data_IF_537484456583
#
_entry.id   IF_537484456583
#
_cell.length_a   1.000
_cell.length_b   1.000
_cell.length_c   1.000
_cell.angle_alpha   90.00
_cell.angle_beta   90.00
_cell.angle_gamma   90.00
#
_symmetry.space_group_name_H-M   'P 1'
#
loop_
_entity.id
_entity.type
_entity.pdbx_description
1 polymer ?
#
# COMPACT_ATOMS: atom_id res chain seq x y z
N UNK A 1 10.31 18.40 5.38
CA UNK A 1 9.04 17.75 4.07
C UNK A 1 8.40 18.70 3.55
N UNK A 2 7.70 18.81 2.52
CA UNK A 2 7.76 19.29 1.18
C UNK A 2 6.39 19.28 1.25
N UNK A 3 5.95 18.05 1.68
CA UNK A 3 4.60 17.63 1.34
C UNK A 3 3.33 17.56 2.76
N UNK A 4 4.28 17.77 3.97
CA UNK A 4 3.87 18.04 5.08
C UNK A 4 2.56 19.10 5.62
N UNK A 5 1.69 19.10 5.52
CA UNK A 5 0.13 19.87 5.65
C UNK A 5 0.69 20.73 6.99
N UNK A 6 1.57 21.86 7.10
CA UNK A 6 1.95 22.73 8.41
C UNK A 6 0.74 23.31 9.22
N UNK A 7 -0.67 23.33 8.69
CA UNK A 7 -1.66 23.97 9.38
C UNK A 7 -2.53 23.07 9.83
N UNK A 8 -2.43 21.75 9.39
CA UNK A 8 -3.01 20.49 10.31
C UNK A 8 -2.87 20.01 11.56
N UNK A 9 -3.39 20.33 12.62
CA UNK A 9 -2.79 20.26 13.65
C UNK A 9 -2.96 18.62 13.69
N UNK A 10 -4.24 17.87 13.15
CA UNK A 10 -4.11 16.54 13.86
C UNK A 10 -3.39 15.67 12.94
N UNK A 11 -2.48 16.03 11.68
CA UNK A 11 -1.58 15.53 11.05
C UNK A 11 -0.29 15.35 12.10
N UNK A 12 -0.24 16.62 12.46
CA UNK A 12 0.91 17.32 13.11
C UNK A 12 1.58 16.21 14.56
N UNK A 13 0.56 16.67 14.82
CA UNK A 13 0.12 15.78 16.39
C UNK A 13 0.53 14.19 16.33
N UNK A 14 -0.08 13.35 15.46
CA UNK A 14 -0.12 12.19 14.66
C UNK A 14 1.42 12.06 14.27
N UNK A 15 1.99 12.63 14.08
CA UNK A 15 3.38 13.03 13.13
C UNK A 15 4.35 12.42 14.58
N UNK A 16 4.00 13.77 15.56
CA UNK A 16 4.92 13.88 16.93
C UNK A 16 4.55 12.48 17.40
N UNK A 17 3.73 12.00 17.48
CA UNK A 17 3.32 10.61 18.36
C UNK A 17 4.04 9.61 18.14
N UNK A 18 4.51 9.46 16.59
CA UNK A 18 4.69 8.30 16.29
C UNK A 18 6.94 9.12 15.23
N UNK A 19 7.03 10.29 16.07
CA UNK A 19 8.17 10.75 15.14
C UNK A 19 9.20 9.79 15.88
N UNK A 20 9.38 9.39 16.77
CA UNK A 20 10.56 8.40 17.33
C UNK A 20 10.55 6.84 16.35
N UNK A 21 9.52 6.27 16.38
CA UNK A 21 9.32 4.98 15.57
C UNK A 21 9.67 5.48 13.84
N UNK A 22 9.37 6.57 13.13
CA UNK A 22 9.81 6.66 12.05
C UNK A 22 11.44 7.11 11.93
N UNK A 23 12.20 7.70 12.94
CA UNK A 23 13.17 8.00 12.87
C UNK A 23 14.35 6.76 13.12
N UNK A 24 13.70 6.30 14.13
CA UNK A 24 14.61 4.27 14.32
C UNK A 24 13.42 3.46 14.01
N UNK A 25 12.96 3.35 12.79
CA UNK A 25 12.21 2.33 12.45
C UNK A 25 12.45 0.57 12.83
N UNK A 26 12.21 -0.51 13.28
CA UNK A 26 12.50 -1.71 13.12
C UNK A 26 12.63 -2.02 11.62
N UNK A 27 13.71 -2.52 11.64
CA UNK A 27 14.24 -3.76 10.55
C UNK A 27 13.00 -4.56 10.13
N UNK A 28 12.65 -4.69 9.14
CA UNK A 28 11.81 -5.86 8.74
C UNK A 28 12.12 -7.33 9.07
N UNK A 29 13.28 -7.48 8.27
CA UNK A 29 13.75 -8.58 8.68
C UNK A 29 13.75 -9.62 10.29
N UNK A 30 13.84 -8.34 11.21
CA UNK A 30 13.86 -8.64 12.40
C UNK A 30 12.72 -9.58 13.23
N UNK A 31 11.52 -8.46 12.75
CA UNK A 31 10.64 -8.53 13.24
C UNK A 31 9.58 -9.67 12.35
N UNK A 32 10.17 -10.50 10.98
CA UNK A 32 8.94 -10.97 10.23
C UNK A 32 8.87 -12.83 11.12
N UNK A 33 9.82 -13.37 12.02
CA UNK A 33 9.13 -14.37 12.49
C UNK A 33 8.13 -14.33 13.52
N UNK A 34 8.12 -13.07 14.36
CA UNK A 34 6.87 -12.86 14.81
C UNK A 34 5.64 -12.15 14.15
N UNK A 35 6.17 -11.49 13.17
CA UNK A 35 4.87 -11.06 11.96
C UNK A 35 4.38 -12.31 11.13
N UNK A 36 5.09 -13.14 11.21
CA UNK A 36 4.54 -14.73 10.01
C UNK A 36 4.07 -15.79 11.13
N UNK A 37 3.98 -15.28 12.57
CA UNK A 37 3.76 -16.24 13.61
C UNK A 37 2.06 -16.52 13.72
N UNK A 38 1.84 -17.72 14.37
CA UNK A 38 0.25 -18.16 14.27
C UNK A 38 -0.36 -17.29 15.20
N UNK A 39 0.78 -16.47 16.37
CA UNK A 39 0.37 -15.25 17.18
C UNK A 39 0.50 -14.33 17.39
N UNK A 40 1.25 -13.73 15.70
CA UNK A 40 1.23 -12.64 15.25
C UNK A 40 0.56 -11.64 15.85
N UNK A 41 1.22 -10.74 16.31
CA UNK A 41 0.08 -9.17 17.26
C UNK A 41 -0.36 -8.51 15.81
N UNK A 42 -0.55 -8.60 14.81
CA UNK A 42 -0.51 -7.65 13.88
C UNK A 42 -1.83 -8.16 13.28
N UNK A 43 -2.87 -7.53 12.87
CA UNK A 43 -4.46 -7.48 12.50
C UNK A 43 -4.19 -7.33 10.73
N UNK A 44 -3.26 -6.77 10.29
CA UNK A 44 -2.69 -6.28 9.03
C UNK A 44 -1.43 -5.84 8.62
N UNK A 45 -1.05 -5.17 7.42
CA UNK A 45 -0.20 -4.47 7.03
C UNK A 45 -0.62 -3.50 6.54
N UNK A 46 -0.09 -2.00 6.68
CA UNK A 46 0.03 -1.15 6.10
C UNK A 46 0.75 -0.74 4.99
N UNK A 47 0.57 -0.35 3.94
CA UNK A 47 2.29 0.45 3.42
C UNK A 47 1.50 1.45 2.57
N UNK A 48 2.07 2.53 2.99
CA UNK A 48 1.61 3.62 2.35
C UNK A 48 2.64 4.06 1.44
N UNK A 49 1.81 5.25 0.31
CA UNK A 49 2.20 5.71 -0.82
C UNK A 49 3.25 6.60 -1.06
N UNK A 50 3.20 7.14 -1.95
CA UNK A 50 3.97 8.44 -2.26
C UNK A 50 5.45 7.23 -3.16
N UNK A 51 6.10 8.26 -4.22
CA UNK A 51 7.15 7.74 -5.23
C UNK A 51 8.38 7.17 -4.34
N UNK A 52 8.46 7.18 -2.72
CA UNK A 52 9.58 6.29 -2.27
C UNK A 52 9.54 4.77 -2.15
N UNK A 53 7.88 4.58 -2.07
CA UNK A 53 7.55 2.80 -2.27
C UNK A 53 7.98 2.15 -3.33
N UNK A 54 8.47 2.85 -4.61
CA UNK A 54 8.98 2.43 -5.50
C UNK A 54 10.59 1.90 -5.45
N UNK A 55 11.47 2.31 -4.57
CA UNK A 55 12.62 2.26 -4.13
C UNK A 55 13.08 0.69 -3.38
N UNK A 56 12.74 -0.48 -4.33
CA UNK A 56 13.04 -1.82 -3.71
C UNK A 56 12.24 -2.35 -3.16
N UNK A 57 11.39 -1.94 -2.23
CA UNK A 57 9.93 -2.21 -1.70
C UNK A 57 9.15 -3.72 -2.70
N UNK A 58 9.33 -3.21 -4.22
CA UNK A 58 8.43 -3.86 -5.10
C UNK A 58 9.23 -5.21 -5.41
N UNK A 59 10.43 -5.29 -5.31
CA UNK A 59 11.55 -6.33 -5.30
C UNK A 59 11.88 -7.02 -3.92
N UNK A 60 11.11 -6.45 -2.86
CA UNK A 60 11.35 -7.52 -1.44
C UNK A 60 10.85 -8.72 -1.41
N UNK A 61 11.39 -9.46 -1.20
CA UNK A 61 11.35 -10.93 -0.37
C UNK A 61 10.88 -11.01 0.75
N UNK A 62 11.02 -9.89 1.96
CA UNK A 62 10.59 -9.74 3.04
C UNK A 62 8.91 -9.34 3.17
N UNK A 63 8.54 -8.00 1.93
CA UNK A 63 7.20 -7.84 1.41
C UNK A 63 6.63 -9.38 1.04
N UNK A 64 6.95 -9.90 0.36
CA UNK A 64 6.65 -10.54 -0.28
C UNK A 64 5.60 -11.94 0.47
N UNK A 65 7.02 -12.39 1.70
CA UNK A 65 6.54 -13.29 2.91
C UNK A 65 5.91 -12.65 3.94
N UNK A 66 5.22 -11.43 4.34
CA UNK A 66 4.19 -10.60 4.57
C UNK A 66 3.29 -10.66 3.70
N UNK A 67 2.71 -10.51 2.33
CA UNK A 67 1.58 -10.67 1.91
C UNK A 67 1.03 -11.75 1.55
N UNK A 68 2.15 -13.25 1.55
CA UNK A 68 1.91 -14.10 1.24
C UNK A 68 1.06 -14.41 3.01
N UNK A 69 1.70 -14.28 3.85
CA UNK A 69 1.18 -14.38 5.41
C UNK A 69 -0.24 -13.77 5.38
N UNK A 70 -0.46 -12.61 4.84
CA UNK A 70 -1.57 -12.09 5.14
C UNK A 70 -2.67 -12.74 4.41
N UNK A 71 -2.69 -13.06 3.39
CA UNK A 71 -3.57 -13.79 2.29
C UNK A 71 -4.12 -15.11 3.36
N UNK A 72 -2.86 -15.94 3.38
CA UNK A 72 -3.10 -17.07 3.93
C UNK A 72 -3.70 -17.11 5.44
N UNK A 73 -3.57 -16.20 6.42
CA UNK A 73 -3.77 -16.38 7.41
C UNK A 73 -5.52 -15.11 7.91
N UNK A 74 -5.83 -14.92 6.62
CA UNK A 74 -7.08 -14.13 6.67
C UNK A 74 -6.88 -12.36 7.57
N UNK A 75 -5.74 -11.76 6.86
CA UNK A 75 -5.29 -10.09 7.46
C UNK A 75 -5.66 -9.13 6.67
N UNK A 76 -5.15 -8.11 6.72
CA UNK A 76 -5.56 -7.10 6.32
C UNK A 76 -4.62 -6.43 5.36
N UNK A 77 -4.65 -6.08 3.79
CA UNK A 77 -3.77 -5.37 3.17
C UNK A 77 -4.12 -4.08 3.11
N UNK A 78 -3.34 -3.00 3.54
CA UNK A 78 -4.19 -1.71 3.26
C UNK A 78 -2.96 -0.79 2.73
N UNK A 79 -3.62 -0.15 1.32
CA UNK A 79 -2.42 0.58 0.68
C UNK A 79 -3.00 1.79 -0.25
N UNK A 80 -2.12 2.35 -0.21
CA UNK A 80 -3.06 3.85 -1.47
C UNK A 80 -1.83 4.52 -2.52
N UNK A 81 -2.54 5.15 -3.40
CA UNK A 81 -1.68 5.74 -4.16
C UNK A 81 -0.58 4.95 -5.16
N UNK A 82 0.37 5.25 -4.90
CA UNK A 82 1.70 4.39 -5.38
C UNK A 82 2.15 3.13 -4.51
N UNK A 83 1.39 3.13 -3.50
CA UNK A 83 1.42 1.90 -2.08
C UNK A 83 1.41 0.54 -2.90
N UNK A 84 0.41 0.59 -3.76
CA UNK A 84 -0.27 -0.98 -4.74
C UNK A 84 1.32 -1.47 -5.50
N UNK A 85 2.13 -0.79 -5.59
CA UNK A 85 3.78 -1.28 -5.95
C UNK A 85 4.16 -2.17 -5.17
N UNK A 86 3.74 -2.25 -3.90
CA UNK A 86 4.48 -3.14 -3.27
C UNK A 86 3.77 -4.57 -3.52
N UNK A 87 2.47 -4.90 -4.05
CA UNK A 87 1.45 -6.33 -4.32
C UNK A 87 2.51 -6.83 -5.14
N UNK A 88 3.47 -5.75 -6.43
CA UNK A 88 4.56 -7.04 -7.19
C UNK A 88 5.10 -7.39 -6.42
N UNK A 89 5.62 -7.06 -5.22
CA UNK A 89 6.69 -8.02 -4.40
C UNK A 89 6.48 -9.84 -4.48
N UNK A 90 4.76 -9.51 -4.17
CA UNK A 90 4.24 -10.92 -4.23
C UNK A 90 4.64 -11.73 -5.53
N UNK A 91 5.08 -11.31 -6.56
CA UNK A 91 5.42 -11.93 -7.80
C UNK A 91 6.84 -12.51 -7.77
N UNK A 92 8.00 -12.20 -7.38
CA UNK A 92 8.87 -12.22 -7.15
C UNK A 92 9.28 -13.51 -6.63
N UNK A 93 10.28 -14.24 -7.79
CA UNK A 93 10.50 -15.54 -7.82
C UNK A 93 9.01 -16.18 -8.03
N UNK A 94 7.85 -15.70 -8.00
CA UNK A 94 7.01 -16.92 -8.58
C UNK A 94 6.46 -17.11 -10.00
N UNK A 95 5.77 -18.21 -10.46
CA UNK A 95 5.14 -18.27 -11.68
C UNK A 95 4.10 -17.42 -11.87
N UNK A 96 4.28 -16.26 -12.93
CA UNK A 96 3.01 -15.42 -12.92
C UNK A 96 1.79 -15.96 -13.07
N UNK A 97 1.33 -16.85 -13.08
CA UNK A 97 0.16 -18.00 -12.91
C UNK A 97 -0.49 -18.14 -11.21
N UNK A 98 0.42 -18.60 -10.44
CA UNK A 98 0.33 -18.61 -8.68
C UNK A 98 0.61 -16.66 -8.29
N UNK A 99 0.40 -16.14 -9.23
CA UNK A 99 0.24 -14.86 -8.32
C UNK A 99 -1.15 -14.48 -7.34
N UNK A 100 -0.71 -14.31 -6.30
CA UNK A 100 -1.75 -14.25 -5.27
C UNK A 100 -2.69 -13.04 -5.45
N UNK A 101 -2.68 -12.04 -5.72
CA UNK A 101 -3.17 -10.89 -6.08
C UNK A 101 -3.96 -11.01 -7.71
N UNK A 102 -4.03 -12.37 -8.30
CA UNK A 102 -4.60 -12.11 -9.49
C UNK A 102 -6.29 -12.26 -9.23
N UNK A 103 -6.83 -11.51 -10.16
CA UNK A 103 -8.34 -11.22 -10.24
C UNK A 103 -8.36 -10.53 -8.90
N UNK A 104 -7.66 -9.65 -7.99
CA UNK A 104 -7.97 -8.69 -7.21
C UNK A 104 -8.29 -7.27 -7.99
N UNK A 105 -9.03 -6.31 -7.52
CA UNK A 105 -9.29 -5.09 -7.57
C UNK A 105 -8.94 -4.09 -6.99
N UNK A 106 -8.19 -2.98 -7.30
CA UNK A 106 -7.98 -2.13 -6.71
C UNK A 106 -7.99 -0.81 -7.23
N UNK A 107 -7.73 0.36 -6.33
CA UNK A 107 -7.33 1.60 -6.69
C UNK A 107 -5.65 1.71 -6.30
N UNK A 108 -4.99 2.63 -7.83
CA UNK A 108 -3.91 2.97 -7.51
C UNK A 108 -3.39 4.07 -8.16
N UNK A 109 -2.39 4.56 -7.81
CA UNK A 109 -2.37 6.15 -8.80
C UNK A 109 -2.30 5.90 -9.95
N UNK A 110 -3.05 6.83 -10.85
CA UNK A 110 -3.42 6.66 -12.68
C UNK A 110 -1.47 6.86 -13.38
N UNK A 111 -0.87 5.91 -14.34
CA UNK A 111 -0.28 5.94 -14.73
C UNK A 111 -0.21 7.01 -15.58
N UNK A 112 -1.06 7.42 -16.31
CA UNK A 112 -1.35 8.72 -17.28
C UNK A 112 -0.80 9.80 -16.38
N UNK A 113 -0.76 9.93 -15.28
CA UNK A 113 -0.32 11.31 -14.46
C UNK A 113 1.06 11.50 -14.28
N UNK A 114 1.51 10.30 -14.10
CA UNK A 114 2.83 9.63 -14.11
C UNK A 114 3.45 10.09 -15.34
N UNK A 115 3.14 9.46 -16.54
CA UNK A 115 3.76 9.98 -17.75
C UNK A 115 3.21 11.56 -18.25
N UNK A 116 2.29 12.37 -17.95
CA UNK A 116 1.45 13.72 -17.99
C UNK A 116 2.30 14.41 -17.09
N UNK A 117 1.46 14.68 -17.01
CA UNK A 117 1.05 16.19 -15.85
C UNK A 117 2.33 16.16 -14.69
N UNK A 118 2.79 15.33 -14.11
CA UNK A 118 3.49 15.32 -13.07
C UNK A 118 4.80 15.70 -13.81
N UNK A 119 5.66 15.59 -14.71
CA UNK A 119 6.48 15.97 -15.82
C UNK A 119 6.77 17.53 -15.83
N UNK A 120 5.11 17.27 -16.89
CA UNK A 120 4.88 18.89 -17.14
C UNK A 120 4.51 20.05 -16.60
N UNK A 121 4.39 19.94 -15.29
CA UNK A 121 4.33 20.83 -14.13
C UNK A 121 5.23 20.87 -13.06
N UNK A 122 6.64 19.70 -13.48
CA UNK A 122 7.95 19.86 -12.65
C UNK A 122 7.46 19.07 -11.55
N UNK A 123 6.47 18.33 -11.33
CA UNK A 123 6.57 17.66 -10.05
C UNK A 123 7.27 16.74 -9.63
N UNK A 124 7.88 15.82 -11.25
CA UNK A 124 8.93 14.98 -11.11
C UNK A 124 10.02 15.41 -12.07
N UNK A 125 11.01 15.19 -11.53
CA UNK A 125 12.03 15.15 -12.87
C UNK A 125 12.09 14.89 -13.83
N UNK A 126 11.74 13.38 -14.32
CA UNK A 126 11.61 12.42 -15.39
C UNK A 126 10.86 11.84 -14.87
N UNK A 127 11.27 11.07 -16.20
CA UNK A 127 9.62 9.68 -16.51
C UNK A 127 10.25 8.36 -15.57
N UNK A 128 9.52 7.89 -14.94
CA UNK A 128 9.73 6.56 -13.89
C UNK A 128 10.33 5.59 -15.41
N UNK A 129 11.30 4.70 -14.72
CA UNK A 129 11.31 3.41 -15.70
C UNK A 129 10.57 2.96 -15.89
N UNK A 130 9.51 2.23 -15.11
CA UNK A 130 8.09 1.35 -15.06
C UNK A 130 7.29 2.26 -14.62
N UNK A 131 5.76 1.32 -14.55
CA UNK A 131 4.44 1.84 -14.39
C UNK A 131 3.73 1.15 -13.13
N UNK A 132 3.64 1.71 -12.07
CA UNK A 132 2.58 0.85 -11.04
C UNK A 132 0.82 0.09 -11.39
N UNK A 133 0.59 0.63 -12.44
CA UNK A 133 -0.57 0.07 -13.18
C UNK A 133 -0.19 -0.74 -13.88
N UNK A 134 0.44 -0.57 -15.11
CA UNK A 134 0.86 -1.32 -16.10
C UNK A 134 1.39 -2.64 -15.36
N UNK A 135 2.40 -2.60 -15.18
CA UNK A 135 3.07 -4.13 -14.11
C UNK A 135 2.11 -4.69 -13.27
N UNK A 136 1.03 -4.17 -12.35
CA UNK A 136 0.19 -5.16 -11.72
C UNK A 136 -1.46 -5.76 -12.92
N UNK A 137 -1.89 -4.76 -13.91
CA UNK A 137 -2.50 -5.33 -15.11
C UNK A 137 -1.64 -6.64 -15.76
N UNK A 138 -0.89 -6.35 -15.93
CA UNK A 138 0.09 -7.74 -16.48
C UNK A 138 0.45 -8.83 -15.76
N UNK A 139 -0.08 -8.93 -14.24
CA UNK A 139 -0.06 -9.74 -13.51
C UNK A 139 -1.78 -10.74 -13.07
N UNK A 140 -2.60 -9.56 -13.85
CA UNK A 140 -4.03 -9.90 -13.98
C UNK A 140 -4.39 -9.44 -12.56
N UNK A 141 -4.52 -8.32 -12.09
CA UNK A 141 -4.95 -7.19 -11.33
C UNK A 141 -5.40 -6.63 -12.09
N UNK A 142 -7.13 -5.93 -11.73
CA UNK A 142 -7.87 -5.11 -12.18
C UNK A 142 -7.88 -4.02 -11.36
N UNK A 143 -8.07 -2.71 -12.17
CA UNK A 143 -7.77 -1.28 -11.87
C UNK A 143 -9.12 -0.48 -12.01
N UNK A 144 -9.23 -0.50 -11.34
CA UNK A 144 -10.93 0.41 -11.11
C UNK A 144 -10.67 1.52 -11.54
N UNK A 145 -9.73 2.73 -11.06
CA UNK A 145 -10.00 4.26 -11.08
C UNK A 145 -9.28 4.56 -12.46
N UNK A 146 -9.69 5.64 -13.10
CA UNK A 146 -9.06 6.06 -14.24
C UNK A 146 -8.01 7.51 -13.91
N UNK A 147 -8.79 8.11 -12.80
CA UNK A 147 -8.10 9.53 -12.29
C UNK A 147 -7.91 9.09 -10.92
N UNK A 148 -7.93 10.45 -10.20
CA UNK A 148 -7.70 10.84 -8.83
C UNK A 148 -9.06 11.61 -8.16
N UNK A 149 -9.81 10.72 -7.48
CA UNK A 149 -11.30 11.15 -7.03
C UNK A 149 -11.24 10.82 -5.37
N UNK A 150 -10.31 10.66 -4.27
CA UNK A 150 -10.38 10.31 -3.73
C UNK A 150 -11.35 8.94 -3.30
N UNK A 151 -10.98 8.31 -4.44
CA UNK A 151 -11.82 6.70 -4.19
C UNK A 151 -11.16 5.86 -3.52
N UNK A 152 -11.70 5.13 -2.84
CA UNK A 152 -11.43 3.61 -2.28
C UNK A 152 -11.93 2.65 -2.54
N UNK A 153 -11.65 1.60 -2.90
CA UNK A 153 -12.05 -0.01 -2.98
C UNK A 153 -11.57 -1.00 -1.83
N UNK A 154 -12.37 -1.81 -1.20
CA UNK A 154 -12.46 -2.67 -0.64
C UNK A 154 -12.91 -4.18 -1.51
N UNK A 155 -11.77 -5.22 -1.20
CA UNK A 155 -12.10 -6.68 -2.15
C UNK A 155 -11.44 -7.41 -1.55
N UNK A 156 -12.01 -8.11 -0.55
CA UNK A 156 -11.87 -8.93 0.78
C UNK A 156 -11.31 -8.11 1.85
N UNK A 157 -10.14 -8.84 2.36
CA UNK A 157 -8.61 -7.45 2.99
C UNK A 157 -8.05 -6.97 2.32
N UNK A 158 -7.88 -6.58 1.11
CA UNK A 158 -7.54 -5.51 0.28
C UNK A 158 -7.65 -4.36 0.45
N UNK A 159 -7.75 -3.09 1.00
CA UNK A 159 -8.37 -2.22 0.95
C UNK A 159 -7.37 -1.25 0.23
N UNK A 160 -7.66 -0.15 -0.57
CA UNK A 160 -7.03 0.48 -1.65
C UNK A 160 -7.67 1.44 -1.48
N UNK A 161 -6.60 2.46 -1.86
CA UNK A 161 -6.84 3.94 -2.52
C UNK A 161 -6.43 4.71 -3.60
N UNK A 162 -7.09 6.00 -4.33
CA UNK A 162 -6.67 6.11 -6.09
C UNK A 162 -5.24 6.83 -5.54
N UNK A 163 -4.87 7.84 -4.75
CA UNK A 163 -4.23 9.01 -4.16
C UNK A 163 -4.17 9.70 -3.33
N UNK A 164 -3.62 10.55 -2.86
CA UNK A 164 -3.17 11.12 -1.37
C UNK A 164 -4.87 11.69 -0.95
N UNK A 165 -5.71 11.73 -1.96
CA UNK A 165 -7.24 12.89 -1.94
C UNK A 165 -7.95 11.50 -1.03
N UNK A 166 -7.66 10.04 -1.43
CA UNK A 166 -8.17 8.77 -0.64
C UNK A 166 -7.96 8.95 0.85
N UNK A 167 -7.00 8.99 1.23
CA UNK A 167 -6.20 9.40 2.97
C UNK A 167 -7.13 9.42 3.46
N UNK A 168 -8.17 9.94 4.33
CA UNK A 168 -9.20 10.52 4.63
C UNK A 168 -10.04 9.15 4.60
N UNK A 169 -10.95 8.81 3.51
CA UNK A 169 -11.56 7.90 3.00
C UNK A 169 -11.37 6.53 3.20
N UNK A 170 -9.44 6.27 3.07
CA UNK A 170 -9.16 5.21 3.75
C UNK A 170 -8.72 4.79 4.92
N UNK A 171 -8.59 5.79 5.26
CA UNK A 171 -8.42 5.90 7.64
C UNK A 171 -9.87 5.05 7.70
N UNK A 172 -11.07 5.90 7.55
CA UNK A 172 -12.41 5.15 7.25
C UNK A 172 -12.77 3.90 7.70
N UNK A 173 -12.55 3.72 6.04
CA UNK A 173 -12.76 2.30 5.73
C UNK A 173 -11.72 1.49 6.42
N UNK A 174 -10.82 1.71 6.50
CA UNK A 174 -9.77 1.02 7.47
C UNK A 174 -10.23 0.39 9.03
N UNK A 175 -10.61 1.78 9.51
CA UNK A 175 -11.06 1.69 10.87
C UNK A 175 -12.45 0.65 11.32
N UNK A 176 -13.66 0.81 9.93
CA UNK A 176 -14.64 0.76 10.20
C UNK A 176 -14.46 -0.66 9.86
N UNK A 177 -13.85 -1.43 9.00
CA UNK A 177 -13.82 -2.91 8.93
C UNK A 177 -13.37 -3.90 9.58
N UNK A 178 -12.11 -2.96 10.30
CA UNK A 178 -11.33 -3.75 11.34
C UNK A 178 -12.01 -3.85 12.72
N UNK A 179 -13.17 -2.54 12.72
CA UNK A 179 -13.93 -2.65 14.15
C UNK A 179 -14.96 -4.22 14.03
N UNK A 180 -15.47 -4.11 12.48
CA UNK A 180 -16.80 -4.93 12.57
C UNK A 180 -16.27 -6.63 12.03
N UNK A 181 -14.72 -6.64 12.18
CA UNK A 181 -13.89 -8.47 11.63
C UNK A 181 -14.14 -9.09 13.16
N UNK A 182 -14.98 -9.85 12.87
CA UNK A 182 -14.97 -10.82 14.22
C UNK A 182 -14.03 -11.86 14.55
N UNK A 183 -12.90 -11.66 13.47
CA UNK A 183 -11.99 -12.53 13.23
C UNK A 183 -10.55 -12.06 14.59
N UNK A 184 -10.90 -10.85 14.50
CA UNK A 184 -9.50 -10.09 15.15
C UNK A 184 -10.15 -9.85 16.21
N UNK A 185 -11.42 -10.30 16.73
CA UNK A 185 -12.15 -10.21 18.48
C UNK A 185 -12.35 -10.87 19.22
N UNK A 186 -11.53 -11.98 18.44
CA UNK A 186 -11.87 -14.03 19.10
C UNK A 186 -10.57 -13.87 20.31
#
# INVERSE_FOLDING_TARGET
MWAMPKEEQVVLDTYHKYEKQLKSPLKLADILDQALSSDSPYAGIFIPGGHGVLAKIPESKEVKALLKWAVDNDKYVITLCHGPASLLAAAVDENPNDYIFKGYQVCVFPDSLDKGANIDIGYMPGQLPWLVGENLEKLGVEILNKGITGQVHQDRKLLTGDSPLASNNLGKLAAETLLADPSLNA
#
